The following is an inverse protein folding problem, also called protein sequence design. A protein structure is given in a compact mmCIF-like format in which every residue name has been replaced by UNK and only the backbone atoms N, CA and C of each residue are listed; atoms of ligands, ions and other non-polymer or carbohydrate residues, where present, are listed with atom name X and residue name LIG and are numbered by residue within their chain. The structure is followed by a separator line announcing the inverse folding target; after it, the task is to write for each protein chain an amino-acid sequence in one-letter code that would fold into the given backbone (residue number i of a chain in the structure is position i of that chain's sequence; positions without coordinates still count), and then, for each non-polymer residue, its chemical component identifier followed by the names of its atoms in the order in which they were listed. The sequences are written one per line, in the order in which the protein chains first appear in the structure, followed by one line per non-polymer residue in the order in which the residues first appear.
data_IF_242115683895
#
_entry.id   IF_242115683895
#
_cell.length_a   1.000
_cell.length_b   1.000
_cell.length_c   1.000
_cell.angle_alpha   90.00
_cell.angle_beta   90.00
_cell.angle_gamma   90.00
#
_symmetry.space_group_name_H-M   'P 1'
#
loop_
_entity.id
_entity.type
_entity.pdbx_description
1 polymer ?
#
# COMPACT_ATOMS: atom_id res chain seq x y z
N UNK A 1 2.38 20.57 18.92
CA UNK A 1 2.74 19.48 19.63
C UNK A 1 1.21 18.74 19.92
N UNK A 2 1.28 17.39 18.94
CA UNK A 2 0.25 16.55 18.71
C UNK A 2 0.34 15.66 19.28
N UNK A 3 -0.29 15.46 21.12
CA UNK A 3 -0.13 14.66 21.74
C UNK A 3 -1.04 13.53 21.19
N UNK A 4 -0.93 12.34 20.76
CA UNK A 4 -1.28 11.31 20.45
C UNK A 4 -1.68 10.19 21.54
N UNK A 5 -1.30 10.69 22.62
CA UNK A 5 -2.06 9.71 23.60
C UNK A 5 -1.55 8.36 23.84
N UNK A 6 -0.18 8.26 23.26
CA UNK A 6 0.56 6.32 23.33
C UNK A 6 0.05 5.62 22.63
N UNK A 7 -1.45 5.86 21.62
CA UNK A 7 -1.62 5.28 20.90
C UNK A 7 -0.93 4.86 19.87
N UNK A 8 -0.47 3.81 19.30
CA UNK A 8 0.14 2.97 18.07
C UNK A 8 -1.04 3.49 17.00
N UNK A 9 -0.79 3.98 15.89
CA UNK A 9 -1.53 4.05 14.32
C UNK A 9 -1.41 2.49 14.58
N UNK A 10 -2.49 1.76 14.51
CA UNK A 10 -2.56 0.47 13.76
C UNK A 10 -3.82 0.48 12.84
N UNK A 11 -3.02 0.71 11.33
CA UNK A 11 -3.95 0.37 10.27
C UNK A 11 -4.23 -0.86 9.89
N UNK A 12 -5.47 -0.62 10.57
CA UNK A 12 -6.14 -2.21 9.71
C UNK A 12 -6.58 -2.58 8.61
N UNK A 13 -5.75 -3.55 7.79
CA UNK A 13 -5.94 -3.63 6.43
C UNK A 13 -6.88 -4.81 6.40
N UNK A 14 -7.69 -4.36 5.85
CA UNK A 14 -9.11 -5.43 5.48
C UNK A 14 -8.83 -5.59 3.99
N UNK A 15 -8.46 -6.99 3.27
CA UNK A 15 -8.80 -7.41 2.00
C UNK A 15 -10.07 -7.27 1.62
N UNK A 16 -10.02 -6.84 0.09
CA UNK A 16 -11.38 -6.74 -0.59
C UNK A 16 -11.70 -5.61 -0.36
N UNK A 17 -10.75 -4.29 0.07
CA UNK A 17 -11.24 -2.92 0.29
C UNK A 17 -10.88 -1.83 -0.59
N UNK A 18 -11.06 -1.08 -1.04
CA UNK A 18 -10.55 0.10 -1.60
C UNK A 18 -9.63 1.06 -0.59
N UNK A 19 -8.44 1.18 -1.48
CA UNK A 19 -6.98 1.72 -0.55
C UNK A 19 -6.54 3.14 -1.62
N UNK A 20 -6.42 4.20 -1.05
CA UNK A 20 -6.25 5.51 -2.09
C UNK A 20 -4.82 5.35 -1.93
N UNK A 21 -3.86 5.57 -2.81
CA UNK A 21 -2.45 5.94 -2.55
C UNK A 21 -2.16 7.35 -2.12
N UNK A 22 -1.79 7.81 -1.48
CA UNK A 22 -1.56 9.16 -0.36
C UNK A 22 -0.27 9.51 -0.80
N UNK A 23 0.83 9.37 -1.95
CA UNK A 23 1.60 9.94 -2.20
C UNK A 23 2.23 9.08 -3.52
N UNK A 24 3.34 9.84 -4.06
CA UNK A 24 3.29 9.98 -5.59
C UNK A 24 4.45 8.49 -5.52
N UNK A 25 4.25 7.40 -6.02
CA UNK A 25 5.22 6.03 -6.04
C UNK A 25 5.88 6.42 -7.39
N UNK A 26 5.53 6.43 -9.08
CA UNK A 26 5.38 6.66 -10.30
C UNK A 26 4.81 7.21 -10.65
N UNK A 27 4.60 8.45 -11.18
CA UNK A 27 3.56 9.03 -11.74
C UNK A 27 3.41 8.66 -13.43
N UNK A 28 4.48 8.12 -13.72
CA UNK A 28 4.69 7.86 -15.21
C UNK A 28 3.93 6.40 -15.52
N UNK A 29 3.43 6.04 -14.23
CA UNK A 29 2.91 4.74 -14.11
C UNK A 29 1.54 4.48 -13.60
N UNK A 30 1.06 6.20 -13.73
CA UNK A 30 -0.79 6.05 -12.86
C UNK A 30 -0.47 5.70 -11.18
N UNK A 31 1.28 5.17 -10.83
CA UNK A 31 0.87 5.15 -9.26
C UNK A 31 1.19 6.49 -8.14
N UNK A 32 0.06 7.58 -8.17
CA UNK A 32 0.11 9.27 -7.98
C UNK A 32 -0.30 8.90 -6.49
N UNK A 33 -0.21 10.06 -5.91
CA UNK A 33 -1.00 10.78 -5.17
C UNK A 33 -2.43 10.88 -5.42
N UNK A 34 -3.58 10.21 -4.86
CA UNK A 34 -4.62 9.64 -5.59
C UNK A 34 -4.88 8.47 -6.03
N UNK A 35 -4.28 7.78 -6.81
CA UNK A 35 -4.77 6.38 -7.34
C UNK A 35 -5.43 5.41 -6.40
N UNK A 36 -6.14 5.15 -6.50
CA UNK A 36 -7.09 3.67 -6.08
C UNK A 36 -7.14 2.29 -6.36
N UNK A 37 -6.65 1.40 -5.59
CA UNK A 37 -6.59 0.05 -5.80
C UNK A 37 -7.44 -0.72 -4.94
N UNK A 38 -7.97 -1.97 -5.43
CA UNK A 38 -8.16 -2.89 -3.89
C UNK A 38 -7.19 -3.74 -3.76
N UNK A 39 -7.28 -3.92 -2.18
CA UNK A 39 -6.29 -4.44 -1.33
C UNK A 39 -6.76 -6.31 -1.83
N UNK A 40 -5.92 -6.17 -2.03
CA UNK A 40 -6.01 -8.24 -2.79
C UNK A 40 -5.16 -9.65 -1.57
N UNK A 41 -4.19 -8.84 -1.17
CA UNK A 41 -3.10 -9.39 -0.64
C UNK A 41 -2.56 -8.56 0.75
N UNK A 42 -1.61 -9.42 1.31
CA UNK A 42 -1.05 -8.39 2.66
C UNK A 42 0.24 -9.73 3.20
N UNK A 43 1.38 -9.28 3.03
CA UNK A 43 2.90 -10.03 3.50
C UNK A 43 3.14 -9.46 4.59
N UNK A 44 2.79 -10.49 5.29
CA UNK A 44 3.64 -10.30 6.74
C UNK A 44 5.04 -10.55 7.15
N UNK A 45 5.54 -10.37 8.24
CA UNK A 45 6.92 -10.58 8.56
C UNK A 45 6.88 -11.86 9.54
N UNK A 46 7.69 -12.25 10.14
CA UNK A 46 7.69 -13.99 10.68
C UNK A 46 7.26 -12.96 12.46
N UNK A 47 7.16 -12.08 12.19
CA UNK A 47 6.52 -10.81 13.51
C UNK A 47 5.81 -10.55 13.30
N UNK A 48 4.51 -10.54 12.43
CA UNK A 48 3.23 -10.68 12.26
C UNK A 48 2.60 -8.95 11.85
N UNK A 49 4.32 -8.40 11.23
CA UNK A 49 4.30 -7.01 11.00
C UNK A 49 4.32 -6.97 9.30
N UNK A 50 3.06 -5.88 8.80
CA UNK A 50 2.59 -5.78 7.60
C UNK A 50 4.20 -5.49 6.68
N UNK A 51 4.74 -5.71 5.83
CA UNK A 51 6.25 -5.77 5.20
C UNK A 51 5.32 -5.58 3.41
N UNK A 52 4.74 -5.83 2.92
CA UNK A 52 4.41 -5.55 2.02
C UNK A 52 2.65 -5.48 1.53
N UNK A 53 1.82 -4.71 0.67
CA UNK A 53 0.52 -4.81 0.48
C UNK A 53 0.22 -4.90 -1.29
N UNK A 54 -0.77 -6.04 -1.52
CA UNK A 54 -0.93 -6.02 -3.05
C UNK A 54 -2.04 -5.47 -3.33
N UNK A 55 -2.17 -4.56 -4.35
CA UNK A 55 -3.18 -3.83 -4.72
C UNK A 55 -3.38 -4.15 -6.15
N UNK A 56 -4.93 -4.06 -6.44
CA UNK A 56 -5.60 -4.08 -7.53
C UNK A 56 -5.90 -2.91 -7.87
N UNK A 57 -5.12 -2.29 -9.09
CA UNK A 57 -5.49 -1.26 -9.62
C UNK A 57 -6.22 -1.21 -11.15
N UNK A 58 -7.15 -0.27 -11.27
CA UNK A 58 -8.09 -0.17 -12.41
C UNK A 58 -6.80 -0.51 -14.04
N UNK A 59 -7.26 -0.79 -15.11
CA UNK A 59 -6.07 -1.67 -16.36
C UNK A 59 -5.83 0.01 -16.74
N UNK A 60 -4.09 0.03 -16.84
CA UNK A 60 -3.68 1.07 -17.09
C UNK A 60 -2.46 1.73 -15.98
N UNK A 61 -2.97 1.48 -14.88
CA UNK A 61 -2.16 1.96 -13.57
C UNK A 61 -1.08 0.64 -13.73
N UNK A 62 -0.34 1.23 -12.74
CA UNK A 62 0.76 0.15 -12.26
C UNK A 62 1.13 -1.07 -13.03
N UNK A 63 1.43 -0.93 -14.62
CA UNK A 63 1.66 -1.44 -15.61
C UNK A 63 3.13 -1.95 -15.65
N UNK A 64 4.21 -1.13 -15.68
CA UNK A 64 5.28 -1.30 -15.08
C UNK A 64 5.78 -1.91 -13.93
N UNK A 65 5.16 -1.37 -12.95
CA UNK A 65 5.35 -1.76 -11.69
C UNK A 65 4.92 -3.60 -11.28
N UNK A 66 3.91 -4.12 -12.34
CA UNK A 66 3.33 -5.59 -12.10
C UNK A 66 4.85 -6.35 -13.14
N UNK A 67 5.00 -5.68 -13.87
CA UNK A 67 6.38 -5.99 -14.95
C UNK A 67 7.51 -6.71 -13.99
N UNK A 68 7.48 -5.50 -12.48
CA UNK A 68 8.79 -6.21 -12.21
C UNK A 68 8.78 -7.16 -11.17
N UNK A 69 7.95 -7.58 -10.66
CA UNK A 69 7.39 -8.97 -9.60
C UNK A 69 6.69 -10.29 -10.18
N UNK A 70 6.78 -10.61 -11.49
CA UNK A 70 5.89 -11.90 -11.94
C UNK A 70 6.86 -13.15 -11.37
N UNK A 71 7.95 -13.06 -11.22
CA UNK A 71 8.45 -14.39 -10.36
C UNK A 71 8.10 -14.56 -8.98
N UNK A 72 7.99 -13.52 -8.06
CA UNK A 72 7.93 -13.37 -6.59
C UNK A 72 6.20 -13.72 -6.66
N UNK A 73 5.82 -12.94 -7.20
CA UNK A 73 3.95 -13.27 -7.30
C UNK A 73 3.48 -14.52 -7.81
N UNK A 74 4.29 -15.60 -8.91
CA UNK A 74 3.95 -16.70 -9.16
C UNK A 74 4.53 -17.92 -8.33
N UNK A 75 5.33 -17.79 -7.48
CA UNK A 75 6.12 -18.04 -6.43
C UNK A 75 5.13 -18.03 -5.20
N UNK A 76 4.55 -17.06 -4.75
CA UNK A 76 3.40 -16.79 -4.00
C UNK A 76 2.22 -16.97 -3.76
N UNK A 77 2.11 -17.75 -5.48
CA UNK A 77 0.77 -17.60 -5.66
C UNK A 77 -0.05 -16.55 -5.92
N UNK A 78 0.36 -15.34 -6.11
CA UNK A 78 -0.23 -14.38 -5.78
C UNK A 78 -0.74 -13.40 -7.82
N UNK A 79 -1.31 -12.97 -7.64
CA UNK A 79 -2.06 -12.94 -9.47
C UNK A 79 -0.60 -11.35 -9.65
N UNK A 80 -0.54 -12.04 -10.57
CA UNK A 80 0.34 -11.45 -11.49
C UNK A 80 -0.27 -9.42 -12.17
N UNK A 81 -1.47 -9.82 -12.10
CA UNK A 81 -2.29 -8.37 -11.85
C UNK A 81 -1.80 -7.60 -11.22
N UNK A 82 -1.90 -7.72 -10.12
CA UNK A 82 -1.59 -7.03 -8.51
C UNK A 82 -0.13 -6.21 -8.63
N UNK A 83 -0.09 -4.68 -8.22
CA UNK A 83 0.65 -3.86 -7.35
C UNK A 83 1.29 -4.27 -6.39
N UNK A 84 2.74 -4.66 -6.38
CA UNK A 84 3.04 -4.58 -5.01
C UNK A 84 3.41 -2.87 -4.81
N UNK A 85 3.00 -2.43 -3.34
CA UNK A 85 3.42 -1.65 -2.70
C UNK A 85 4.13 -1.92 -1.12
N UNK A 86 5.40 -1.40 -1.42
CA UNK A 86 6.33 -1.88 0.24
C UNK A 86 6.22 -0.33 0.85
N UNK A 87 6.08 -0.90 2.33
CA UNK A 87 5.99 0.00 3.18
C UNK A 87 7.14 0.82 3.39
N UNK A 88 6.80 2.01 2.62
CA UNK A 88 7.96 3.19 3.09
C UNK A 88 7.78 3.76 3.93
N UNK A 89 8.50 3.54 5.33
CA UNK A 89 8.41 4.17 6.34
C UNK A 89 8.99 6.13 6.30
N UNK A 90 8.49 7.01 6.30
CA UNK A 90 9.14 8.00 5.82
C UNK A 90 9.76 8.86 7.29
N UNK A 91 10.94 8.51 8.02
CA UNK A 91 11.19 9.27 8.79
C UNK A 91 11.03 10.48 9.28
N UNK A 92 9.70 10.79 9.21
CA UNK A 92 9.14 12.39 9.29
C UNK A 92 9.77 13.04 10.52
N UNK A 93 10.68 14.47 10.16
CA UNK A 93 10.35 15.03 12.28
C UNK A 93 9.80 15.51 12.66
N UNK A 94 9.34 14.43 14.09
CA UNK A 94 8.14 15.08 15.08
C UNK A 94 7.23 16.15 14.91
N UNK A 95 6.59 16.35 13.67
CA UNK A 95 5.61 17.63 13.88
C UNK A 95 4.64 17.11 12.15
N UNK A 96 5.15 16.05 11.53
CA UNK A 96 3.77 15.17 10.64
C UNK A 96 4.50 13.89 10.89
N UNK A 97 3.69 13.62 11.31
CA UNK A 97 3.30 11.15 11.55
C UNK A 97 3.12 11.09 10.24
N UNK A 98 4.23 9.29 10.46
CA UNK A 98 4.36 9.21 9.05
C UNK A 98 2.94 8.28 8.41
N UNK A 99 2.60 8.60 7.91
CA UNK A 99 1.36 8.46 6.76
C UNK A 99 1.90 7.00 6.08
N UNK A 100 1.37 5.71 6.02
CA UNK A 100 0.88 4.79 5.55
C UNK A 100 0.44 5.67 4.15
N UNK A 101 0.93 5.06 3.07
CA UNK A 101 1.45 5.98 1.73
C UNK A 101 -0.30 5.24 1.05
N UNK A 102 -1.51 4.95 1.95
CA UNK A 102 -2.46 4.37 1.40
C UNK A 102 -3.37 5.07 2.25
N UNK A 103 -4.92 5.15 2.30
CA UNK A 103 -5.48 6.02 2.99
C UNK A 103 -7.14 4.52 2.68
N UNK A 104 -7.74 3.89 3.72
CA UNK A 104 -8.86 3.45 3.42
C UNK A 104 -10.07 4.70 2.93
N UNK A 105 -10.56 4.25 1.50
CA UNK A 105 -12.26 4.51 1.51
C UNK A 105 -12.92 4.10 2.34
N UNK A 106 -13.45 5.11 2.58
CA UNK A 106 -14.79 4.45 3.80
C UNK A 106 -15.63 5.25 2.71
N UNK A 107 -16.77 3.84 1.92
CA UNK A 107 -17.90 4.42 1.01
C UNK A 107 -19.32 4.23 2.44
N UNK A 108 -19.84 5.43 2.57
CA UNK A 108 -21.00 5.75 3.49
C UNK A 108 -22.09 5.56 2.57
#
# INVERSE_FOLDING_TARGET
MIDTGGLPYEIIFVVGKPYMITANIDVADGLTDVAVGKLSHVELSNQNRVMQVWLLFPSGVGVKARGKVPNYANVKGIDTEMVSVNRRSATVPSTEIGRFMLKEIISH
#
